data_IF_028429398479
#
_entry.id   IF_028429398479
#
_cell.length_a   1.000
_cell.length_b   1.000
_cell.length_c   1.000
_cell.angle_alpha   90.00
_cell.angle_beta   90.00
_cell.angle_gamma   90.00
#
_symmetry.space_group_name_H-M   'P 1'
#
loop_
_entity.id
_entity.type
_entity.pdbx_description
1 polymer ?
#
# COMPACT_ATOMS: atom_id res chain seq x y z
N UNK A 1 12.42 9.90 16.31
CA UNK A 1 11.44 8.66 16.32
C UNK A 1 9.87 9.13 16.74
N UNK A 2 9.69 10.54 17.44
CA UNK A 2 8.27 10.62 17.86
C UNK A 2 7.97 11.02 16.63
N UNK A 3 8.13 11.96 15.66
CA UNK A 3 7.55 12.40 14.65
C UNK A 3 6.71 10.93 13.43
N UNK A 4 7.30 9.99 13.23
CA UNK A 4 6.84 9.17 13.00
C UNK A 4 5.67 8.36 13.36
N UNK A 5 5.50 8.39 14.73
CA UNK A 5 4.64 7.98 15.60
C UNK A 5 3.20 9.21 15.77
N UNK A 6 3.56 10.22 15.18
CA UNK A 6 2.35 11.15 14.72
C UNK A 6 1.91 11.34 14.03
N UNK A 7 2.75 11.08 12.52
CA UNK A 7 2.35 10.26 11.46
C UNK A 7 1.15 9.29 10.94
N UNK A 8 1.94 8.59 11.63
CA UNK A 8 0.85 6.78 11.96
C UNK A 8 -0.26 7.11 12.75
N UNK A 9 -0.21 8.09 13.49
CA UNK A 9 -1.15 8.17 14.67
C UNK A 9 -2.76 9.00 13.64
N UNK A 10 -2.13 10.19 13.58
CA UNK A 10 -3.10 10.84 12.83
C UNK A 10 -3.49 10.41 11.29
N UNK A 11 -3.09 9.53 10.78
CA UNK A 11 -3.83 8.44 9.75
C UNK A 11 -4.00 6.90 10.12
N UNK A 12 -3.77 6.53 11.40
CA UNK A 12 -4.19 5.27 11.93
C UNK A 12 -5.63 4.58 11.20
N UNK A 13 -6.47 5.56 11.06
CA UNK A 13 -7.73 4.94 10.35
C UNK A 13 -7.83 4.67 8.83
N UNK A 14 -7.02 5.22 8.30
CA UNK A 14 -7.04 4.98 6.68
C UNK A 14 -5.66 3.74 6.89
N UNK A 15 -4.98 3.52 7.53
CA UNK A 15 -4.26 1.90 8.00
C UNK A 15 -5.19 1.22 7.56
N UNK A 16 -5.73 0.98 9.02
CA UNK A 16 -6.52 0.56 10.01
C UNK A 16 -7.28 -0.50 8.61
N UNK A 17 -8.18 0.36 8.23
CA UNK A 17 -9.57 0.29 6.49
C UNK A 17 -8.30 -0.34 5.42
N UNK A 18 -7.50 -0.01 5.03
CA UNK A 18 -6.17 -0.64 4.07
C UNK A 18 -6.08 -1.96 4.35
N UNK A 19 -5.70 -2.01 5.58
CA UNK A 19 -5.21 -3.44 6.15
C UNK A 19 -6.27 -4.69 6.30
N UNK A 20 -7.47 -4.08 6.66
CA UNK A 20 -8.55 -4.85 6.97
C UNK A 20 -9.06 -5.24 5.33
N UNK A 21 -8.82 -4.22 3.96
CA UNK A 21 -9.43 -4.25 2.84
C UNK A 21 -8.59 -5.88 2.50
N UNK A 22 -7.12 -5.57 2.59
CA UNK A 22 -5.92 -6.23 2.21
C UNK A 22 -6.35 -7.65 2.60
N UNK A 23 -6.85 -7.98 4.05
CA UNK A 23 -7.09 -8.87 4.76
C UNK A 23 -8.09 -9.88 4.42
N UNK A 24 -9.15 -9.09 4.05
CA UNK A 24 -10.34 -9.55 3.42
C UNK A 24 -10.16 -9.66 2.19
N UNK A 25 -9.75 -9.15 1.38
CA UNK A 25 -9.46 -9.84 0.19
C UNK A 25 -8.34 -11.02 -0.37
N UNK A 26 -7.49 -11.20 0.41
CA UNK A 26 -6.22 -12.31 0.93
C UNK A 26 -7.03 -13.51 1.21
N UNK A 27 -8.11 -13.84 2.05
CA UNK A 27 -8.70 -14.80 2.82
C UNK A 27 -9.88 -14.96 1.62
N UNK A 28 -10.64 -13.97 0.98
CA UNK A 28 -11.73 -14.13 -0.35
C UNK A 28 -10.56 -15.11 -1.15
N UNK A 29 -9.93 -14.46 -1.68
CA UNK A 29 -9.19 -14.76 -3.33
C UNK A 29 -8.06 -16.64 -2.71
N UNK A 30 -8.19 -16.55 -1.68
CA UNK A 30 -7.51 -17.70 -0.86
C UNK A 30 -8.50 -18.92 -1.20
N UNK A 31 -9.42 -18.54 -0.52
CA UNK A 31 -10.62 -19.95 0.28
C UNK A 31 -11.52 -19.93 -1.93
N UNK A 32 -11.33 -18.56 -2.65
CA UNK A 32 -12.13 -19.06 -3.90
C UNK A 32 -10.98 -20.10 -4.65
N UNK A 33 -9.50 -19.45 -4.68
CA UNK A 33 -8.72 -20.67 -5.27
C UNK A 33 -8.47 -22.03 -5.04
N UNK A 34 -8.72 -22.20 -3.63
CA UNK A 34 -9.01 -23.26 -2.90
C UNK A 34 -9.75 -24.32 -3.68
N UNK A 35 -11.25 -23.70 -3.68
CA UNK A 35 -12.37 -24.01 -4.20
C UNK A 35 -12.42 -24.77 -5.80
N UNK A 36 -11.61 -23.72 -6.79
CA UNK A 36 -11.73 -23.78 -8.02
C UNK A 36 -10.19 -24.74 -8.24
N UNK A 37 -9.01 -25.22 -7.51
CA UNK A 37 -7.73 -25.50 -7.28
C UNK A 37 -7.97 -26.97 -7.20
N UNK A 38 -8.25 -27.16 -5.70
CA UNK A 38 -8.53 -28.19 -5.02
C UNK A 38 -8.72 -29.78 -6.09
N UNK A 39 -9.60 -29.71 -6.36
CA UNK A 39 -10.24 -31.38 -7.88
C UNK A 39 -9.29 -31.06 -8.76
N UNK A 40 -8.65 -30.04 -8.99
CA UNK A 40 -7.86 -29.90 -10.02
C UNK A 40 -5.95 -30.60 -9.68
N UNK A 41 -5.85 -30.30 -8.60
CA UNK A 41 -4.37 -30.22 -7.98
C UNK A 41 -4.20 -30.19 -6.46
N UNK A 42 -4.93 -31.53 -5.75
CA UNK A 42 -5.23 -31.67 -4.37
C UNK A 42 -3.42 -31.51 -3.91
N UNK A 43 -2.34 -32.01 -4.69
CA UNK A 43 -1.03 -31.69 -3.38
C UNK A 43 -0.68 -30.36 -3.32
N UNK A 44 -1.19 -29.38 -4.12
CA UNK A 44 -0.93 -27.68 -4.41
C UNK A 44 -1.85 -27.03 -3.21
N UNK A 45 -3.23 -27.52 -4.09
CA UNK A 45 -4.50 -26.88 -2.69
C UNK A 45 -4.88 -27.92 -1.93
N UNK A 46 -3.92 -28.34 -1.01
CA UNK A 46 -4.86 -29.66 0.17
C UNK A 46 -5.66 -29.12 0.59
N UNK A 47 -5.83 -27.87 1.23
CA UNK A 47 -6.59 -26.91 2.35
C UNK A 47 -6.27 -25.73 1.91
N UNK A 48 -7.30 -24.94 2.74
CA UNK A 48 -7.46 -23.61 2.86
C UNK A 48 -6.34 -22.91 3.54
N UNK A 49 -5.36 -23.47 4.58
CA UNK A 49 -3.64 -22.88 5.03
C UNK A 49 -3.08 -22.82 3.66
N UNK A 50 -3.05 -23.70 2.96
CA UNK A 50 -1.73 -23.56 1.48
C UNK A 50 -2.70 -22.63 0.90
N UNK A 51 -3.66 -22.45 0.26
CA UNK A 51 -4.28 -21.80 -0.65
C UNK A 51 -3.88 -20.17 -0.22
N UNK A 52 -4.11 -19.83 1.19
CA UNK A 52 -3.65 -18.55 2.04
C UNK A 52 -2.07 -18.34 1.86
N UNK A 53 -1.20 -19.66 1.67
CA UNK A 53 0.19 -19.25 1.15
C UNK A 53 0.07 -18.91 0.11
N UNK A 54 -0.41 -19.45 -0.68
CA UNK A 54 -0.66 -19.12 -2.11
C UNK A 54 -0.66 -17.62 -2.47
N UNK A 55 -2.14 -17.22 -1.67
CA UNK A 55 -2.59 -16.12 -1.75
C UNK A 55 -1.62 -14.67 -1.43
N UNK A 56 -1.03 -15.16 -0.40
CA UNK A 56 -0.46 -13.80 0.24
C UNK A 56 1.41 -13.46 -0.20
N UNK A 57 1.59 -14.82 -1.22
CA UNK A 57 2.90 -14.76 -1.73
C UNK A 57 2.24 -14.01 -3.32
N UNK A 58 1.14 -14.41 -4.29
CA UNK A 58 0.55 -13.71 -5.17
C UNK A 58 0.43 -12.24 -4.68
N UNK A 59 -0.28 -11.89 -3.81
CA UNK A 59 -0.94 -10.64 -3.44
C UNK A 59 0.24 -9.69 -3.34
N UNK A 60 1.38 -10.25 -2.40
CA UNK A 60 2.64 -9.26 -2.19
C UNK A 60 3.36 -9.34 -3.59
N UNK A 61 3.22 -10.13 -4.50
CA UNK A 61 3.72 -9.85 -5.74
C UNK A 61 5.62 -10.72 -5.80
N UNK A 62 5.27 -11.42 -4.43
CA UNK A 62 6.59 -12.37 -4.53
C UNK A 62 7.10 -13.43 -5.46
N UNK A 63 5.68 -14.58 -5.70
CA UNK A 63 5.51 -14.87 -6.97
C UNK A 63 6.79 -16.06 -6.92
N UNK A 64 7.20 -17.10 -5.85
CA UNK A 64 7.59 -18.30 -5.74
C UNK A 64 7.45 -19.36 -6.54
N UNK A 65 6.63 -19.67 -7.47
CA UNK A 65 5.97 -20.32 -8.19
C UNK A 65 6.13 -21.71 -7.80
N UNK A 66 6.00 -22.32 -6.54
CA UNK A 66 6.01 -23.26 -5.85
C UNK A 66 4.17 -23.40 -6.08
N UNK A 67 3.57 -22.92 -5.94
CA UNK A 67 2.21 -23.23 -6.44
C UNK A 67 1.37 -22.18 -7.37
N UNK A 68 0.68 -22.32 -8.07
CA UNK A 68 -0.15 -21.71 -8.97
C UNK A 68 -1.20 -22.48 -9.64
N UNK A 69 -2.69 -21.58 -10.24
CA UNK A 69 -3.43 -22.20 -10.50
C UNK A 69 -3.20 -22.86 -12.23
N UNK A 70 -3.29 -24.20 -12.49
CA UNK A 70 -3.81 -24.58 -13.35
C UNK A 70 -5.15 -24.69 -14.56
N UNK A 71 -6.21 -24.35 -13.41
CA UNK A 71 -7.63 -24.64 -14.49
C UNK A 71 -8.22 -23.11 -14.86
N UNK A 72 -8.52 -22.78 -16.05
CA UNK A 72 -9.31 -21.73 -16.67
C UNK A 72 -9.55 -20.72 -15.73
N UNK A 73 -10.03 -21.36 -14.86
CA UNK A 73 -10.85 -20.79 -14.06
C UNK A 73 -9.97 -20.29 -12.98
N UNK A 74 -8.66 -20.88 -12.21
CA UNK A 74 -8.31 -20.18 -11.37
C UNK A 74 -7.19 -19.41 -11.87
N UNK A 75 -6.69 -19.52 -13.47
CA UNK A 75 -6.21 -18.58 -13.95
C UNK A 75 -6.85 -16.94 -14.01
N UNK A 76 -8.08 -17.23 -14.09
CA UNK A 76 -9.16 -16.15 -14.51
C UNK A 76 -8.68 -15.04 -13.10
N UNK A 77 -9.10 -16.23 -11.88
CA UNK A 77 -9.59 -15.43 -10.60
C UNK A 77 -7.99 -15.21 -10.03
N UNK A 78 -6.79 -16.45 -10.57
CA UNK A 78 -5.91 -15.45 -9.90
C UNK A 78 -5.25 -14.45 -10.53
N UNK A 79 -5.48 -14.37 -12.16
CA UNK A 79 -5.08 -12.55 -12.54
C UNK A 79 -5.33 -11.66 -12.14
N UNK A 80 -6.97 -11.81 -11.66
CA UNK A 80 -7.83 -10.66 -11.07
C UNK A 80 -7.00 -10.32 -9.76
N UNK A 81 -6.87 -11.57 -8.76
CA UNK A 81 -6.20 -11.30 -7.84
C UNK A 81 -4.66 -10.59 -7.93
N UNK A 82 -3.72 -10.80 -8.66
CA UNK A 82 -2.59 -10.43 -8.49
C UNK A 82 -2.54 -9.08 -9.12
N UNK A 83 -4.09 -8.84 -9.93
CA UNK A 83 -3.93 -7.13 -9.97
C UNK A 83 -4.70 -6.42 -9.07
N UNK A 84 -5.28 -6.90 -8.23
CA UNK A 84 -5.73 -6.29 -7.38
C UNK A 84 -4.74 -6.09 -6.17
N UNK A 85 -3.32 -6.76 -6.24
CA UNK A 85 -2.82 -7.51 -5.11
C UNK A 85 -1.82 -6.01 -5.43
N UNK A 86 -1.46 -5.79 -6.55
CA UNK A 86 -0.67 -4.30 -7.08
C UNK A 86 -1.20 -2.89 -7.06
N UNK A 87 -2.41 -2.85 -6.88
CA UNK A 87 -3.37 -1.87 -6.78
C UNK A 87 -3.80 -1.65 -5.17
N UNK A 88 -3.54 -2.71 -4.22
CA UNK A 88 -4.38 -2.51 -2.91
C UNK A 88 -2.69 -2.17 -2.28
N UNK A 89 -1.91 -2.49 -2.45
CA UNK A 89 -0.52 -2.38 -1.67
C UNK A 89 -0.14 -0.62 -2.34
N UNK A 90 -0.74 -0.24 -3.46
CA UNK A 90 -0.08 1.59 -3.55
C UNK A 90 -1.23 2.22 -2.69
N UNK A 91 -1.94 1.70 -2.03
CA UNK A 91 -2.91 3.03 -0.88
C UNK A 91 -2.11 3.21 0.03
N UNK A 92 -1.41 1.63 0.89
CA UNK A 92 -0.76 2.40 2.38
C UNK A 92 0.27 2.92 1.83
N UNK A 93 1.08 2.97 0.82
CA UNK A 93 2.52 3.45 0.48
C UNK A 93 2.38 5.07 -0.07
N UNK A 94 0.82 5.17 -0.73
CA UNK A 94 0.75 6.38 -1.01
C UNK A 94 0.26 7.50 0.18
N UNK A 95 -0.40 6.85 1.39
CA UNK A 95 -0.64 7.41 2.55
C UNK A 95 0.82 7.96 3.37
N UNK A 96 1.90 6.67 3.22
CA UNK A 96 2.70 6.94 3.85
C UNK A 96 3.68 8.31 3.32
N UNK A 97 3.89 8.04 1.72
CA UNK A 97 4.18 9.40 0.85
C UNK A 97 4.09 10.42 0.87
N UNK A 98 2.86 10.62 1.16
CA UNK A 98 2.01 12.05 1.53
C UNK A 98 2.00 12.17 3.01
N UNK A 99 2.13 11.71 3.73
CA UNK A 99 3.16 12.26 4.79
C UNK A 99 4.12 12.67 5.20
N UNK A 100 5.19 11.97 4.72
CA UNK A 100 6.61 12.06 4.37
C UNK A 100 7.01 13.49 3.81
N UNK A 101 5.98 13.46 2.31
CA UNK A 101 6.08 14.61 1.57
C UNK A 101 5.67 16.44 2.56
N UNK A 102 4.20 16.41 2.61
CA UNK A 102 3.86 17.33 3.80
C UNK A 102 4.61 17.82 5.04
N UNK A 103 5.54 16.75 5.83
CA UNK A 103 6.29 17.07 6.47
C UNK A 103 7.85 17.55 6.07
N UNK A 104 8.10 17.15 5.52
CA UNK A 104 9.20 18.34 4.42
C UNK A 104 8.80 19.62 3.66
N UNK A 105 7.57 19.71 3.72
CA UNK A 105 7.20 20.82 3.05
C UNK A 105 6.64 21.49 4.16
N UNK A 106 6.39 21.55 5.85
CA UNK A 106 6.43 22.00 6.75
C UNK A 106 7.98 22.54 7.42
N UNK A 107 8.69 21.51 7.39
CA UNK A 107 10.04 21.58 7.71
C UNK A 107 10.68 22.93 6.80
N UNK A 108 10.51 23.04 5.54
CA UNK A 108 11.11 23.99 4.89
C UNK A 108 10.22 25.57 5.12
N UNK A 109 8.96 25.20 5.33
CA UNK A 109 8.25 26.54 5.80
C UNK A 109 8.88 26.96 7.17
N UNK A 110 9.60 26.23 7.87
CA UNK A 110 9.70 26.19 9.62
C UNK A 110 11.51 27.05 9.17
N UNK A 111 12.30 26.26 8.51
CA UNK A 111 13.41 26.83 8.26
C UNK A 111 13.63 28.18 7.48
N UNK A 112 12.26 29.35 7.24
CA UNK A 112 12.69 30.54 6.68
C UNK A 112 12.67 30.69 4.81
N UNK A 113 12.88 29.46 4.56
CA UNK A 113 12.96 28.86 2.93
C UNK A 113 11.75 29.41 1.89
N UNK A 114 11.02 31.09 2.74
CA UNK A 114 9.94 31.24 1.65
C UNK A 114 10.42 31.93 0.23
N UNK A 115 11.18 31.13 -0.31
CA UNK A 115 11.25 31.63 -2.00
C UNK A 115 10.27 31.48 -3.14
N UNK A 116 9.98 32.99 -3.52
CA UNK A 116 9.16 32.65 -4.45
C UNK A 116 9.46 32.04 -5.43
N UNK A 117 8.49 30.70 -5.94
CA UNK A 117 8.84 29.51 -7.11
C UNK A 117 8.47 30.34 -8.66
N UNK A 118 8.69 31.99 -8.30
CA UNK A 118 8.81 32.87 -9.27
C UNK A 118 10.25 33.44 -9.71
N UNK A 119 11.15 33.94 -8.54
CA UNK A 119 11.60 34.80 -8.76
C UNK A 119 12.98 34.46 -8.05
N UNK A 120 13.10 33.02 -6.98
CA UNK A 120 13.62 32.75 -6.24
C UNK A 120 13.99 33.49 -5.15
N UNK A 121 13.47 35.12 -4.61
CA UNK A 121 13.80 35.67 -3.63
C UNK A 121 13.23 35.41 -2.18
N UNK A 122 13.90 35.78 -1.04
CA UNK A 122 13.19 35.58 0.05
C UNK A 122 12.34 36.62 0.33
N UNK A 123 11.09 35.61 0.64
CA UNK A 123 10.19 36.89 1.35
C UNK A 123 10.01 37.26 2.96
N UNK A 124 10.61 36.88 3.79
CA UNK A 124 11.18 37.65 5.27
C UNK A 124 11.57 38.11 5.46
N UNK A 125 12.53 38.66 4.33
CA UNK A 125 13.27 40.39 4.49
C UNK A 125 12.28 41.40 4.10
N UNK A 126 11.50 40.87 3.25
CA UNK A 126 10.25 42.17 2.68
C UNK A 126 9.01 42.29 3.34
N UNK A 127 8.58 41.41 4.20
CA UNK A 127 7.29 41.38 5.61
C UNK A 127 8.07 42.30 6.71
N UNK A 128 9.29 41.95 7.02
CA UNK A 128 10.29 42.73 8.23
C UNK A 128 10.35 44.01 8.00
N UNK A 129 10.22 44.57 6.92
CA UNK A 129 10.69 45.91 6.50
C UNK A 129 9.16 46.68 5.97
N UNK A 130 7.97 45.75 5.68
CA UNK A 130 6.71 46.61 5.91
C UNK A 130 6.02 47.10 7.10
N UNK A 131 6.69 46.42 8.13
CA UNK A 131 5.89 46.17 9.89
C UNK A 131 6.62 47.42 10.58
N UNK A 132 7.66 47.96 10.05
CA UNK A 132 8.26 49.22 10.57
C UNK A 132 7.79 50.16 10.11
#
# INVERSE_FOLDING_TARGET
>A
FNRLDDAIIAKKEALLVSVAMISMIWLFSSILMYLVENEAQPDKFPSIPAALWWGIVTLTSVGYGDTFPITPLGKFFGGITAFLGVALFALPTGIFAASFAEELSRQRHKEGDCCCPNCGCDLSEEFEKKIK
#
